data_IF_802779683776
#
_entry.id   IF_802779683776
#
_cell.length_a   1.000
_cell.length_b   1.000
_cell.length_c   1.000
_cell.angle_alpha   90.00
_cell.angle_beta   90.00
_cell.angle_gamma   90.00
#
_symmetry.space_group_name_H-M   'P 1'
#
loop_
_entity.id
_entity.type
_entity.pdbx_description
1 polymer ?
#
# COMPACT_ATOMS: atom_id res chain seq x y z
N UNK A 1 15.06 14.61 -27.86
CA UNK A 1 15.33 15.66 -26.46
C UNK A 1 14.94 14.84 -25.40
N UNK A 2 15.47 14.64 -24.51
CA UNK A 2 15.25 14.23 -23.26
C UNK A 2 14.22 15.14 -22.45
N UNK A 3 12.95 15.05 -21.77
CA UNK A 3 12.32 15.92 -21.15
C UNK A 3 12.17 15.87 -19.77
N UNK A 4 12.66 14.74 -19.11
CA UNK A 4 12.70 14.36 -17.48
C UNK A 4 12.87 13.02 -17.03
N UNK A 5 13.43 13.73 -15.91
CA UNK A 5 14.70 12.65 -15.15
C UNK A 5 13.56 12.78 -13.78
N UNK A 6 13.13 11.84 -13.51
CA UNK A 6 12.62 11.62 -12.12
C UNK A 6 13.52 10.01 -11.41
N UNK A 7 13.00 10.13 -9.71
CA UNK A 7 13.48 8.98 -9.11
C UNK A 7 12.45 7.88 -9.24
N UNK A 8 12.60 7.17 -8.64
CA UNK A 8 11.41 6.06 -8.72
C UNK A 8 10.04 6.90 -8.02
N UNK A 9 10.69 7.08 -6.89
CA UNK A 9 9.50 7.74 -5.73
C UNK A 9 9.28 8.95 -5.98
N UNK A 10 8.97 9.14 -7.54
CA UNK A 10 8.40 10.58 -7.94
C UNK A 10 7.93 10.32 -9.08
N UNK A 11 7.26 8.57 -9.36
CA UNK A 11 6.95 8.34 -10.63
C UNK A 11 5.58 7.67 -10.00
N UNK A 12 4.66 8.30 -11.54
CA UNK A 12 3.57 7.72 -11.12
C UNK A 12 3.47 6.32 -11.34
N UNK A 13 3.95 5.28 -10.83
CA UNK A 13 4.25 3.80 -11.39
C UNK A 13 3.73 3.36 -9.79
N UNK A 14 2.44 2.41 -9.79
CA UNK A 14 2.00 1.38 -8.48
C UNK A 14 2.52 0.46 -8.88
N UNK A 15 3.47 0.05 -7.52
CA UNK A 15 4.01 -1.38 -7.06
C UNK A 15 3.15 -2.47 -6.27
N UNK A 16 3.78 -3.68 -6.19
CA UNK A 16 2.99 -4.65 -5.00
C UNK A 16 3.56 -4.23 -4.14
N UNK A 17 2.77 -3.44 -3.16
CA UNK A 17 3.29 -3.42 -1.70
C UNK A 17 3.09 -4.63 -0.63
N UNK A 18 2.53 -5.66 -0.97
CA UNK A 18 2.88 -7.18 -0.07
C UNK A 18 1.69 -7.28 0.70
N UNK A 19 -0.05 -6.33 0.79
CA UNK A 19 -0.75 -6.56 1.62
C UNK A 19 -1.74 -7.54 0.61
N UNK A 20 -1.96 -7.98 1.09
CA UNK A 20 -2.98 -8.91 0.53
C UNK A 20 -4.47 -9.60 0.95
N UNK A 21 -5.44 -9.20 0.03
CA UNK A 21 -7.07 -9.70 0.77
C UNK A 21 -7.27 -10.76 -0.59
N UNK A 22 -7.63 -11.62 0.33
CA UNK A 22 -8.00 -13.13 -0.32
C UNK A 22 -9.54 -14.01 -0.05
N UNK A 23 -10.52 -14.30 -1.18
CA UNK A 23 -10.94 -15.56 -0.65
C UNK A 23 -10.00 -16.79 -0.55
N UNK A 24 -10.78 -17.60 0.45
CA UNK A 24 -10.46 -18.84 0.78
C UNK A 24 -10.05 -19.82 -0.60
N UNK A 25 -10.74 -19.56 -1.66
CA UNK A 25 -10.59 -19.97 -3.04
C UNK A 25 -8.87 -19.97 -3.59
N UNK A 26 -8.09 -18.68 -2.84
CA UNK A 26 -6.94 -18.63 -3.19
C UNK A 26 -6.15 -20.09 -3.52
N UNK A 27 -6.18 -21.18 -2.73
CA UNK A 27 -5.37 -21.90 -2.40
C UNK A 27 -5.53 -23.07 -3.74
N UNK A 28 -6.98 -22.94 -4.15
CA UNK A 28 -7.28 -23.97 -5.82
C UNK A 28 -6.47 -23.22 -6.76
N UNK A 29 -5.91 -21.81 -6.03
CA UNK A 29 -4.63 -21.54 -7.47
C UNK A 29 -3.24 -21.79 -6.75
N UNK A 30 -2.95 -22.54 -5.88
CA UNK A 30 -1.24 -21.96 -5.40
C UNK A 30 -1.26 -24.02 -5.56
N UNK A 31 -0.27 -24.45 -6.31
CA UNK A 31 0.60 -25.52 -6.19
C UNK A 31 1.70 -25.45 -5.31
N UNK A 32 2.32 -26.97 -5.26
CA UNK A 32 3.41 -26.96 -4.69
C UNK A 32 4.35 -26.41 -4.93
N UNK A 33 5.58 -25.62 -3.92
CA UNK A 33 6.43 -25.38 -4.46
C UNK A 33 7.01 -23.99 -5.69
N UNK A 34 5.31 -23.38 -6.04
CA UNK A 34 5.24 -22.41 -6.85
C UNK A 34 5.54 -20.72 -5.22
N UNK A 35 5.97 -19.69 -6.44
CA UNK A 35 5.52 -18.30 -5.56
C UNK A 35 4.53 -17.74 -6.21
N UNK A 36 3.84 -17.31 -5.15
CA UNK A 36 2.10 -16.82 -4.83
C UNK A 36 2.00 -15.26 -5.80
N UNK A 37 3.24 -14.51 -6.07
CA UNK A 37 3.00 -13.36 -6.92
C UNK A 37 3.60 -13.58 -8.62
N UNK A 38 4.06 -15.08 -8.89
CA UNK A 38 4.36 -15.52 -9.91
C UNK A 38 3.51 -16.81 -10.22
N UNK A 39 3.15 -17.48 -9.95
CA UNK A 39 2.19 -18.62 -10.94
C UNK A 39 0.45 -18.44 -10.77
N UNK A 40 0.77 -18.27 -9.26
CA UNK A 40 -0.58 -18.32 -8.86
C UNK A 40 -1.49 -16.87 -9.61
N UNK A 41 -0.67 -15.74 -8.86
CA UNK A 41 -1.20 -14.17 -9.63
C UNK A 41 -1.43 -14.14 -11.04
N UNK A 42 -0.42 -14.99 -12.03
CA UNK A 42 -0.76 -14.86 -13.40
C UNK A 42 -1.55 -15.66 -13.48
N UNK A 43 -2.06 -16.77 -13.09
CA UNK A 43 -3.26 -17.57 -13.26
C UNK A 43 -4.59 -16.68 -12.88
N UNK A 44 -4.20 -16.10 -12.10
CA UNK A 44 -5.46 -15.27 -11.59
C UNK A 44 -6.01 -13.77 -12.49
N UNK A 45 -4.90 -13.63 -13.16
CA UNK A 45 -4.97 -12.16 -13.89
C UNK A 45 -5.67 -12.81 -15.30
N UNK A 46 -5.49 -13.61 -15.81
CA UNK A 46 -5.82 -14.16 -16.63
C UNK A 46 -7.64 -14.59 -16.94
N UNK A 47 -7.59 -14.64 -15.13
CA UNK A 47 -9.15 -14.52 -15.06
C UNK A 47 -9.74 -13.37 -15.21
N UNK A 48 -9.48 -13.12 -14.74
CA UNK A 48 -9.64 -11.53 -14.22
C UNK A 48 -10.31 -11.61 -12.86
N UNK A 49 -9.89 -12.39 -12.02
CA UNK A 49 -9.64 -12.32 -10.69
C UNK A 49 -9.24 -11.63 -9.87
N UNK A 50 -8.04 -11.19 -10.41
CA UNK A 50 -6.82 -10.05 -9.60
C UNK A 50 -7.24 -8.46 -9.76
N UNK A 51 -7.15 -7.66 -9.12
CA UNK A 51 -7.40 -5.90 -9.16
C UNK A 51 -6.49 -5.77 -8.02
N UNK A 52 -5.76 -4.65 -8.29
CA UNK A 52 -4.93 -3.40 -7.80
C UNK A 52 -5.68 -2.19 -6.97
N UNK A 53 -5.82 -1.71 -5.94
CA UNK A 53 -6.21 -0.71 -5.17
C UNK A 53 -5.11 -0.19 -4.53
N UNK A 54 -5.03 1.37 -5.50
CA UNK A 54 -4.37 1.92 -4.86
C UNK A 54 -4.22 2.54 -3.62
N UNK A 55 -2.89 2.54 -2.68
CA UNK A 55 -2.40 3.29 -1.36
C UNK A 55 -1.96 4.32 -1.30
N UNK A 56 -2.55 5.31 -1.13
CA UNK A 56 -1.74 6.98 -0.90
C UNK A 56 -1.41 6.94 0.52
N UNK A 57 -1.20 6.24 1.36
CA UNK A 57 -0.80 6.56 2.69
C UNK A 57 0.45 5.84 2.89
N UNK A 58 1.66 6.23 4.10
CA UNK A 58 2.72 5.74 4.05
C UNK A 58 3.10 4.26 4.00
N UNK A 59 3.96 4.13 3.27
CA UNK A 59 4.05 2.69 2.70
C UNK A 59 5.93 2.81 2.62
N UNK A 60 6.69 1.81 3.23
CA UNK A 60 8.30 1.95 2.90
C UNK A 60 8.63 0.68 3.42
N UNK A 61 9.41 -0.36 2.27
CA UNK A 61 9.76 -1.55 2.39
C UNK A 61 11.59 -1.44 3.42
N UNK A 62 12.20 -2.62 4.21
CA UNK A 62 13.16 -2.18 5.01
C UNK A 62 13.99 -3.45 4.65
N UNK A 63 14.64 -3.04 3.13
CA UNK A 63 15.37 -4.43 2.71
C UNK A 63 16.84 -3.72 3.01
N UNK A 64 17.25 -2.40 3.05
CA UNK A 64 18.66 -2.26 3.24
C UNK A 64 18.68 -1.85 4.50
N UNK A 65 20.15 -0.99 5.24
CA UNK A 65 20.51 -0.40 6.22
C UNK A 65 19.79 0.47 6.39
N UNK A 66 20.13 1.24 5.44
CA UNK A 66 19.97 2.49 5.02
C UNK A 66 18.05 3.09 5.31
N UNK A 67 17.53 2.30 4.96
CA UNK A 67 16.10 2.31 5.42
C UNK A 67 15.52 1.59 7.01
N UNK A 68 16.64 0.75 7.28
CA UNK A 68 16.43 0.74 8.66
C UNK A 68 16.85 1.54 9.58
N UNK A 69 17.69 2.38 9.02
CA UNK A 69 18.10 3.35 9.78
C UNK A 69 16.95 4.74 10.10
N UNK A 70 16.43 5.06 8.41
CA UNK A 70 14.96 6.05 8.16
C UNK A 70 14.25 5.67 9.01
N UNK A 71 13.51 3.99 9.19
CA UNK A 71 12.23 3.89 9.77
C UNK A 71 12.64 3.79 11.46
N UNK A 72 13.91 3.35 11.83
CA UNK A 72 14.67 3.50 13.35
C UNK A 72 14.34 4.90 14.27
N UNK A 73 14.75 6.03 13.02
CA UNK A 73 14.62 7.48 13.47
C UNK A 73 12.88 7.97 13.55
N UNK A 74 12.01 7.42 12.68
CA UNK A 74 10.84 7.41 12.52
C UNK A 74 10.04 7.26 14.51
N UNK A 75 10.55 6.00 14.18
CA UNK A 75 10.16 5.38 15.68
C UNK A 75 10.34 5.72 16.75
N UNK A 76 11.82 6.21 16.96
CA UNK A 76 13.01 6.80 18.02
C UNK A 76 11.81 8.90 18.59
N UNK A 77 11.49 9.54 17.17
CA UNK A 77 10.80 10.45 17.18
C UNK A 77 9.59 10.11 17.46
N UNK A 78 9.12 8.85 18.02
CA UNK A 78 7.69 9.33 18.11
C UNK A 78 6.75 9.96 17.13
N UNK A 79 7.04 9.81 15.72
CA UNK A 79 6.36 9.99 14.22
C UNK A 79 6.21 9.05 13.66
N UNK A 80 6.40 7.82 13.79
CA UNK A 80 5.84 6.99 12.96
C UNK A 80 4.45 6.33 12.64
N UNK A 81 4.69 6.72 11.07
CA UNK A 81 2.98 6.60 10.60
C UNK A 81 2.29 5.10 10.88
N UNK A 82 3.14 4.26 10.91
CA UNK A 82 2.87 2.75 10.83
C UNK A 82 2.11 2.56 12.80
N UNK A 83 3.09 3.12 13.49
CA UNK A 83 2.28 3.04 15.00
C UNK A 83 0.90 3.35 15.14
N UNK A 84 -0.37 3.14 14.58
CA UNK A 84 -1.28 3.58 15.09
C UNK A 84 -1.92 3.12 16.23
N UNK A 85 -1.38 2.20 17.28
CA UNK A 85 -1.84 1.93 18.44
C UNK A 85 -1.05 2.73 19.74
N UNK A 86 0.25 4.01 19.11
CA UNK A 86 0.22 4.84 20.19
C UNK A 86 -0.80 5.78 20.16
N UNK A 87 -1.57 5.88 18.83
CA UNK A 87 -2.26 7.16 19.13
C UNK A 87 -3.83 7.42 19.86
N UNK A 88 -3.82 6.43 20.78
CA UNK A 88 -4.74 5.75 21.11
C UNK A 88 -4.94 6.53 23.26
N UNK A 89 -3.64 7.19 22.94
CA UNK A 89 -3.24 7.23 24.82
C UNK A 89 -3.17 8.85 25.04
N UNK A 90 -4.52 9.59 24.87
CA UNK A 90 -4.62 11.04 25.20
C UNK A 90 -4.57 11.75 24.01
N UNK A 91 -5.58 12.41 24.18
CA UNK A 91 -5.80 14.14 23.45
C UNK A 91 -6.42 13.88 22.05
N UNK A 92 -7.69 14.14 22.74
CA UNK A 92 -8.99 14.79 21.33
C UNK A 92 -7.68 16.61 21.05
N UNK A 93 -6.98 16.06 19.53
CA UNK A 93 -6.66 16.96 19.04
C UNK A 93 -6.63 17.14 17.48
N UNK A 94 -8.08 18.59 17.14
CA UNK A 94 -8.08 19.12 16.02
C UNK A 94 -7.11 18.00 15.10
N UNK A 95 -8.20 17.76 13.67
CA UNK A 95 -7.10 17.74 12.86
C UNK A 95 -6.16 18.46 11.85
N UNK A 96 -5.32 18.60 11.94
CA UNK A 96 -3.91 18.93 11.94
C UNK A 96 -3.12 17.58 10.85
N UNK A 97 -3.01 18.21 9.78
CA UNK A 97 -2.29 16.97 8.95
C UNK A 97 -1.00 16.48 9.59
N UNK A 98 -0.90 15.61 9.75
CA UNK A 98 0.30 14.99 10.20
C UNK A 98 1.02 15.09 9.05
N UNK A 99 0.95 14.57 7.80
CA UNK A 99 1.78 15.22 6.68
C UNK A 99 2.52 16.00 6.58
N UNK A 100 2.09 17.62 7.07
CA UNK A 100 3.37 18.64 6.96
C UNK A 100 4.40 18.56 7.73
N UNK A 101 3.91 18.27 9.16
CA UNK A 101 4.79 18.01 10.34
C UNK A 101 6.41 17.30 9.87
N UNK A 102 6.32 16.52 9.24
CA UNK A 102 7.52 15.67 9.48
C UNK A 102 7.91 15.65 7.98
N UNK A 103 7.60 16.62 7.00
CA UNK A 103 8.19 16.51 5.79
C UNK A 103 8.49 15.67 5.18
N UNK A 104 7.22 14.86 5.63
CA UNK A 104 6.78 13.60 4.40
C UNK A 104 6.32 13.86 2.90
N UNK A 105 6.29 15.28 1.89
CA UNK A 105 6.49 15.11 1.23
C UNK A 105 7.36 14.09 -0.36
N UNK A 106 8.50 13.88 0.97
CA UNK A 106 8.94 12.29 0.06
C UNK A 106 8.43 10.71 0.28
N UNK A 107 7.14 10.77 0.78
CA UNK A 107 6.90 9.04 1.03
C UNK A 107 5.20 9.94 0.99
N UNK A 108 5.15 9.26 -0.46
CA UNK A 108 3.14 9.43 -1.09
C UNK A 108 3.02 8.80 -2.39
N UNK A 109 2.17 8.21 -2.39
CA UNK A 109 1.44 7.73 -3.35
C UNK A 109 1.84 6.17 -4.52
N UNK A 110 2.56 5.11 -3.44
CA UNK A 110 3.19 3.56 -4.21
C UNK A 110 2.37 2.39 -3.37
N UNK A 111 1.09 2.30 -3.37
CA UNK A 111 1.49 0.67 -3.10
C UNK A 111 -0.33 0.78 -3.88
N UNK A 112 -0.60 -0.98 -4.71
CA UNK A 112 -1.92 -1.33 -4.61
C UNK A 112 -1.72 -2.60 -3.84
N UNK A 113 -3.51 -2.41 -2.97
CA UNK A 113 -3.97 -4.03 -2.34
C UNK A 113 -4.23 -4.50 -3.20
N UNK A 114 -4.08 -6.09 -3.11
CA UNK A 114 -4.70 -6.83 -4.72
C UNK A 114 -6.08 -7.22 -3.79
N UNK A 115 -6.94 -7.33 -4.08
CA UNK A 115 -8.29 -7.73 -4.02
C UNK A 115 -8.66 -8.61 -5.25
N UNK A 116 -9.24 -9.74 -4.60
CA UNK A 116 -9.83 -10.48 -5.79
C UNK A 116 -10.91 -10.62 -5.67
N UNK A 117 -11.46 -10.16 -7.20
CA UNK A 117 -12.89 -9.23 -7.46
C UNK A 117 -13.32 -10.68 -8.30
N UNK A 118 -14.73 -11.13 -7.09
CA UNK A 118 -15.92 -11.78 -7.90
C UNK A 118 -17.25 -11.05 -8.92
N UNK A 119 -16.67 -11.17 -9.92
CA UNK A 119 -18.41 -10.21 -10.62
C UNK A 119 -17.74 -8.62 -10.16
N UNK A 120 -18.30 -8.13 -11.44
CA UNK A 120 -18.31 -7.06 -12.05
C UNK A 120 -18.46 -5.53 -10.54
N UNK A 121 -17.31 -4.96 -10.38
CA UNK A 121 -17.72 -4.07 -8.86
C UNK A 121 -18.48 -2.57 -9.73
N UNK A 122 -19.60 -2.22 -8.69
CA UNK A 122 -20.38 -0.92 -9.10
C UNK A 122 -19.05 0.14 -9.07
N UNK A 123 -19.16 1.31 -10.01
CA UNK A 123 -18.80 2.42 -10.39
C UNK A 123 -18.32 2.93 -8.53
N UNK A 124 -16.72 3.22 -8.27
CA UNK A 124 -16.80 4.23 -7.31
C UNK A 124 -17.02 5.37 -6.98
N UNK A 125 -17.79 5.80 -7.62
CA UNK A 125 -18.88 6.89 -7.58
C UNK A 125 -20.12 6.76 -6.50
N UNK A 126 -20.46 5.76 -6.43
CA UNK A 126 -21.52 5.18 -5.88
C UNK A 126 -21.81 4.28 -4.32
N UNK A 127 -20.57 4.74 -3.83
CA UNK A 127 -20.04 4.68 -2.10
C UNK A 127 -20.13 6.09 -1.73
N UNK A 128 -20.95 6.85 -1.50
CA UNK A 128 -21.68 7.81 -1.22
C UNK A 128 -22.68 7.04 0.24
N UNK A 129 -21.43 6.77 1.42
CA UNK A 129 -22.09 6.03 2.46
C UNK A 129 -23.12 7.64 3.12
N UNK A 130 -23.92 7.63 3.29
CA UNK A 130 -25.36 8.50 4.49
C UNK A 130 -24.81 7.90 5.88
N UNK A 131 -24.73 8.63 7.04
CA UNK A 131 -25.08 9.33 7.84
C UNK A 131 -25.38 7.75 8.62
#
# INVERSE_FOLDING_TARGET
>A
LVQEIKTMGQSDILINGGCFVFKRSIFDYIKDGEELVQEPFRRLIQEKKLVGYPYEGFWKSMDTFKEKQELDDLHSKNIAPWELWKRQNGASASGENVSEKVGLHTYSRESAEIRLSANSLPDPSSLKTSA
#
